data_IF_170193681062
#
_entry.id   IF_170193681062
#
_cell.length_a   1.000
_cell.length_b   1.000
_cell.length_c   1.000
_cell.angle_alpha   90.00
_cell.angle_beta   90.00
_cell.angle_gamma   90.00
#
_symmetry.space_group_name_H-M   'P 1'
#
loop_
_entity.id
_entity.type
_entity.pdbx_description
1 polymer ?
#
# COMPACT_ATOMS: atom_id res chain seq x y z
N UNK A 1 18.61 -12.51 -8.70
CA UNK A 1 17.50 -12.58 -8.53
C UNK A 1 16.54 -13.51 -9.07
N UNK A 2 16.58 -13.40 -10.66
CA UNK A 2 15.69 -14.24 -11.52
C UNK A 2 15.76 -15.77 -11.58
N UNK A 3 17.46 -16.12 -11.38
CA UNK A 3 17.92 -17.53 -11.14
C UNK A 3 17.62 -18.04 -10.04
N UNK A 4 17.20 -17.54 -8.63
CA UNK A 4 16.88 -17.83 -7.69
C UNK A 4 15.38 -18.40 -7.41
N UNK A 5 14.37 -17.25 -8.52
CA UNK A 5 12.85 -17.46 -8.61
C UNK A 5 12.44 -18.71 -9.21
N UNK A 6 13.44 -18.61 -10.80
CA UNK A 6 13.51 -20.53 -11.31
C UNK A 6 13.26 -21.20 -10.87
N UNK A 7 14.33 -21.64 -9.57
CA UNK A 7 14.29 -22.59 -8.87
C UNK A 7 13.33 -23.20 -7.98
N UNK A 8 12.32 -22.06 -8.19
CA UNK A 8 10.95 -22.34 -7.27
C UNK A 8 9.76 -22.89 -7.79
N UNK A 9 9.08 -23.10 -7.55
CA UNK A 9 7.78 -23.89 -7.93
C UNK A 9 6.89 -22.89 -8.70
N UNK A 10 6.70 -22.81 -10.14
CA UNK A 10 5.99 -21.72 -10.60
C UNK A 10 5.02 -21.17 -10.26
N UNK A 11 4.10 -21.71 -8.97
CA UNK A 11 2.65 -21.42 -8.23
C UNK A 11 3.63 -21.08 -6.89
N UNK A 12 4.76 -20.40 -6.55
CA UNK A 12 5.23 -20.05 -5.79
C UNK A 12 4.93 -18.29 -5.11
N UNK A 13 3.85 -18.28 -4.29
CA UNK A 13 3.50 -16.92 -3.91
C UNK A 13 4.69 -15.76 -3.59
N UNK A 14 5.58 -16.52 -2.40
CA UNK A 14 6.55 -15.74 -2.17
C UNK A 14 7.62 -15.34 -3.38
N UNK A 15 8.08 -16.36 -4.47
CA UNK A 15 8.83 -16.13 -5.20
C UNK A 15 8.13 -14.91 -6.03
N UNK A 16 7.36 -15.25 -6.56
CA UNK A 16 6.42 -14.57 -7.39
C UNK A 16 6.55 -12.67 -6.89
N UNK A 17 5.95 -12.75 -5.42
CA UNK A 17 5.86 -11.63 -5.01
C UNK A 17 7.45 -10.73 -4.85
N UNK A 18 8.66 -11.83 -4.68
CA UNK A 18 10.07 -11.18 -4.46
C UNK A 18 10.14 -10.86 -5.53
N UNK A 19 9.93 -11.82 -7.28
CA UNK A 19 10.08 -10.86 -8.33
C UNK A 19 9.64 -9.48 -8.84
N UNK A 20 7.83 -9.40 -8.08
CA UNK A 20 7.52 -7.98 -8.58
C UNK A 20 8.40 -6.83 -8.00
N UNK A 21 8.60 -7.33 -7.03
CA UNK A 21 9.63 -6.52 -5.69
C UNK A 21 10.93 -5.72 -6.10
N UNK A 22 11.54 -6.73 -7.54
CA UNK A 22 12.46 -6.47 -7.92
C UNK A 22 12.27 -5.42 -9.24
N UNK A 23 10.91 -5.65 -9.84
CA UNK A 23 10.29 -4.73 -10.69
C UNK A 23 10.31 -3.34 -10.69
N UNK A 24 9.37 -3.53 -9.66
CA UNK A 24 8.77 -2.05 -8.42
C UNK A 24 10.39 -1.15 -8.41
N UNK A 25 11.52 -2.21 -7.59
CA UNK A 25 12.70 -1.58 -7.22
C UNK A 25 13.32 -0.89 -8.56
N UNK A 26 12.87 -1.24 -9.91
CA UNK A 26 13.72 -0.84 -10.88
C UNK A 26 13.12 0.28 -12.03
N UNK A 27 11.42 0.38 -11.11
CA UNK A 27 10.82 1.50 -12.02
C UNK A 27 10.07 1.20 -13.14
N UNK A 28 9.52 -0.62 -13.06
CA UNK A 28 9.03 -1.28 -13.73
C UNK A 28 7.48 -1.52 -13.45
N UNK A 29 7.24 -0.67 -13.05
CA UNK A 29 5.95 -1.12 -12.29
C UNK A 29 4.67 -1.63 -13.19
N UNK A 30 4.45 -1.31 -13.97
CA UNK A 30 3.48 -2.06 -15.02
C UNK A 30 3.80 -3.67 -15.40
N UNK A 31 5.16 -3.49 -15.04
CA UNK A 31 5.63 -5.17 -15.31
C UNK A 31 5.39 -5.85 -13.68
N UNK A 32 5.64 -5.22 -12.73
CA UNK A 32 5.41 -5.43 -11.29
C UNK A 32 3.92 -5.68 -11.05
N UNK A 33 3.24 -4.85 -11.52
CA UNK A 33 1.54 -5.14 -11.38
C UNK A 33 0.96 -6.49 -11.29
N UNK A 34 1.41 -6.96 -12.57
CA UNK A 34 0.73 -8.25 -12.40
C UNK A 34 1.24 -9.58 -11.50
N UNK A 35 2.45 -9.36 -11.16
CA UNK A 35 3.25 -9.93 -10.33
C UNK A 35 3.07 -10.17 -8.83
N UNK A 36 2.64 -9.00 -8.53
CA UNK A 36 2.17 -8.90 -7.05
C UNK A 36 0.67 -9.23 -7.22
N UNK A 37 -0.49 -8.74 -8.42
CA UNK A 37 -1.59 -10.06 -8.29
C UNK A 37 -1.72 -11.15 -8.02
N UNK A 38 -0.95 -11.70 -9.20
CA UNK A 38 -0.46 -13.41 -9.12
C UNK A 38 0.00 -13.99 -7.64
N UNK A 39 0.91 -12.83 -7.15
CA UNK A 39 0.89 -13.57 -6.18
C UNK A 39 0.16 -13.09 -4.77
N UNK A 40 -0.44 -12.39 -4.86
CA UNK A 40 -1.87 -11.89 -3.70
C UNK A 40 -2.54 -13.03 -3.69
N UNK A 41 -3.06 -13.79 -5.37
CA UNK A 41 -4.11 -15.12 -5.90
C UNK A 41 -3.30 -16.26 -4.98
N UNK A 42 -2.15 -16.29 -5.11
CA UNK A 42 -1.59 -17.44 -5.07
C UNK A 42 -1.45 -17.85 -3.25
N UNK A 43 -1.52 -16.67 -2.40
CA UNK A 43 -1.53 -16.72 -1.41
C UNK A 43 -0.61 -16.44 -0.16
N UNK A 44 -0.16 -15.21 -0.53
CA UNK A 44 1.07 -14.91 0.59
C UNK A 44 0.75 -15.19 2.38
N UNK A 45 2.02 -15.36 2.74
CA UNK A 45 1.76 -15.58 4.61
C UNK A 45 1.34 -13.97 4.88
N UNK A 46 1.37 -14.11 6.35
CA UNK A 46 0.72 -13.21 6.97
C UNK A 46 1.84 -11.74 6.98
N UNK A 47 3.17 -12.70 6.76
CA UNK A 47 4.21 -11.42 6.57
C UNK A 47 4.20 -10.55 5.27
N UNK A 48 3.82 -11.38 4.70
CA UNK A 48 4.53 -10.72 2.97
C UNK A 48 2.93 -10.01 2.41
N UNK A 49 1.87 -10.57 2.92
CA UNK A 49 0.44 -10.46 2.12
C UNK A 49 0.40 -8.69 2.66
N UNK A 50 0.44 -8.09 3.59
CA UNK A 50 0.19 -6.59 4.04
C UNK A 50 1.52 -5.82 3.34
N UNK A 51 2.24 -6.64 2.98
CA UNK A 51 3.56 -5.65 2.40
C UNK A 51 3.04 -5.96 0.86
N UNK A 52 2.86 -6.67 0.27
CA UNK A 52 2.65 -6.92 -1.44
C UNK A 52 1.79 -5.87 -1.91
N UNK A 53 0.21 -6.04 -0.66
CA UNK A 53 -0.86 -4.54 -0.64
C UNK A 53 -0.03 -3.65 -0.75
N UNK A 54 0.72 -2.90 0.55
CA UNK A 54 0.79 -1.51 0.00
C UNK A 54 2.29 -1.65 -1.35
N UNK A 55 2.71 -2.49 -1.58
CA UNK A 55 3.52 -2.07 -2.53
C UNK A 55 3.28 -2.44 -4.19
N UNK A 56 2.11 -3.02 -4.43
CA UNK A 56 1.05 -2.89 -5.35
C UNK A 56 0.41 -1.65 -5.78
N UNK A 57 -0.24 -1.38 -4.17
CA UNK A 57 -0.99 0.39 -4.29
C UNK A 57 0.13 1.66 -4.96
N UNK A 58 1.56 1.45 -4.33
CA UNK A 58 2.50 2.14 -4.72
C UNK A 58 2.33 1.66 -6.27
N UNK A 59 2.57 1.03 -6.80
CA UNK A 59 3.17 0.27 -8.59
C UNK A 59 1.78 1.32 -9.07
N UNK A 60 0.67 0.80 -8.53
CA UNK A 60 -0.63 1.31 -8.99
C UNK A 60 -0.68 2.54 -9.29
N UNK A 61 -0.35 3.56 -8.28
CA UNK A 61 -0.49 4.47 -8.63
C UNK A 61 0.37 5.57 -9.23
N UNK A 62 1.32 5.02 -9.59
CA UNK A 62 2.68 5.49 -10.09
C UNK A 62 2.24 4.95 -11.62
N UNK A 63 1.46 4.11 -11.90
CA UNK A 63 0.55 3.70 -13.43
C UNK A 63 -0.96 4.62 -13.48
N UNK A 64 -0.90 5.59 -12.97
CA UNK A 64 -2.40 6.46 -12.54
C UNK A 64 -3.74 5.64 -12.02
N UNK A 65 -3.55 4.43 -11.48
CA UNK A 65 -4.91 4.02 -11.21
C UNK A 65 -5.33 4.39 -9.84
N UNK A 66 -5.30 5.38 -9.52
CA UNK A 66 -5.77 5.96 -8.35
C UNK A 66 -7.12 5.63 -7.52
N UNK A 67 -8.05 5.68 -8.55
CA UNK A 67 -9.19 5.54 -7.62
C UNK A 67 -9.19 4.27 -7.12
N UNK A 68 -8.64 2.94 -8.25
CA UNK A 68 -8.20 1.65 -7.62
C UNK A 68 -7.50 1.60 -6.33
N UNK A 69 -6.83 2.25 -6.15
CA UNK A 69 -5.57 2.07 -4.90
C UNK A 69 -6.48 2.48 -3.86
N UNK A 70 -7.37 3.65 -4.13
CA UNK A 70 -8.00 3.53 -2.81
C UNK A 70 -9.05 2.81 -2.43
N UNK A 71 -9.58 1.83 -3.15
CA UNK A 71 -10.26 0.99 -2.90
C UNK A 71 -9.58 -0.11 -2.37
N UNK A 72 -8.55 -0.44 -2.73
CA UNK A 72 -7.89 -1.84 -2.40
C UNK A 72 -6.91 -1.22 -0.92
N UNK A 73 -6.77 0.01 -0.75
CA UNK A 73 -6.34 0.52 0.42
C UNK A 73 -7.81 0.52 1.71
N UNK A 74 -8.59 1.10 1.23
CA UNK A 74 -9.70 1.33 1.95
C UNK A 74 -10.38 -0.36 3.24
N UNK A 75 -10.19 -1.29 1.93
CA UNK A 75 -10.40 -2.59 2.46
C UNK A 75 -9.38 -2.87 3.04
N UNK A 76 -7.63 -2.57 3.41
CA UNK A 76 -6.64 -3.79 4.04
C UNK A 76 -6.74 -3.01 5.29
N UNK A 77 -6.85 -3.83 5.98
CA UNK A 77 -6.54 -4.00 7.72
C UNK A 77 -5.19 -2.88 7.97
N UNK A 78 -5.10 -2.63 9.21
CA UNK A 78 -3.83 -2.49 10.09
C UNK A 78 -3.21 -3.79 10.15
N UNK A 79 -1.81 -3.69 9.87
CA UNK A 79 -1.01 -4.68 10.08
C UNK A 79 -0.15 -4.45 10.75
N UNK A 80 0.30 -5.52 11.88
CA UNK A 80 1.67 -4.91 12.58
C UNK A 80 3.14 -4.72 11.56
N UNK A 81 3.08 -5.72 10.28
CA UNK A 81 4.39 -5.71 9.99
C UNK A 81 4.87 -3.81 9.18
N UNK A 82 3.31 -3.64 8.41
CA UNK A 82 3.59 -2.25 7.72
C UNK A 82 2.67 -1.22 8.45
N UNK A 83 2.43 -1.44 9.41
CA UNK A 83 1.90 -0.35 10.36
C UNK A 83 0.66 0.57 9.73
N UNK A 84 0.92 1.60 9.67
CA UNK A 84 -0.11 2.64 8.83
C UNK A 84 0.28 3.08 7.41
N UNK A 85 1.68 1.96 7.10
CA UNK A 85 1.88 2.38 5.77
C UNK A 85 0.50 2.33 4.59
N UNK A 86 -0.23 1.21 4.91
CA UNK A 86 -1.53 1.33 4.11
C UNK A 86 -1.85 2.74 4.00
N UNK A 87 -2.73 3.34 5.32
CA UNK A 87 -3.02 4.92 5.80
C UNK A 87 -2.16 5.80 4.79
N UNK A 88 -1.07 5.88 5.00
CA UNK A 88 -0.27 6.28 4.22
C UNK A 88 -0.59 6.82 2.46
N UNK A 89 0.13 5.62 1.89
CA UNK A 89 -0.30 5.60 0.85
C UNK A 89 -1.92 5.43 0.19
N UNK A 90 -2.90 5.01 0.63
CA UNK A 90 -4.26 5.60 0.70
C UNK A 90 -4.26 6.88 1.19
N UNK A 91 -3.84 7.54 1.63
CA UNK A 91 -3.61 9.07 1.41
C UNK A 91 -2.97 9.87 -0.07
N UNK A 92 -1.87 9.03 -0.11
CA UNK A 92 -1.70 9.70 -1.84
C UNK A 92 -2.20 9.42 -2.94
N UNK A 93 -2.89 8.20 -2.97
CA UNK A 93 -4.01 7.91 -4.05
C UNK A 93 -5.17 9.03 -3.72
N UNK A 94 -5.66 9.04 -2.43
CA UNK A 94 -6.74 10.29 -2.34
C UNK A 94 -6.20 11.68 -3.10
N UNK A 95 -5.26 12.21 -2.69
CA UNK A 95 -4.73 13.27 -3.56
C UNK A 95 -5.05 13.56 -4.71
N UNK A 96 -4.13 11.94 -5.33
CA UNK A 96 -4.19 11.86 -6.59
C UNK A 96 -5.20 12.03 -7.62
N UNK A 97 -6.58 11.11 -6.57
CA UNK A 97 -8.15 11.43 -7.07
C UNK A 97 -8.80 12.96 -6.86
N UNK A 98 -8.12 13.68 -6.14
CA UNK A 98 -8.71 14.78 -6.13
C UNK A 98 -9.32 15.05 -5.26
N UNK A 99 -8.74 14.34 -4.01
CA UNK A 99 -9.75 14.01 -2.97
C UNK A 99 -8.45 15.08 -1.69
N UNK A 100 -7.88 15.91 -1.80
CA UNK A 100 -7.45 16.51 -0.24
C UNK A 100 -7.47 16.32 0.67
N UNK A 101 -8.97 16.97 1.17
CA UNK A 101 -9.40 16.97 2.42
C UNK A 101 -8.73 15.35 2.89
N UNK A 102 -9.91 14.34 2.57
CA UNK A 102 -9.78 12.83 3.28
C UNK A 102 -8.37 12.66 3.10
N UNK A 103 -7.64 13.06 1.91
CA UNK A 103 -6.11 12.80 2.12
C UNK A 103 -5.55 13.23 3.22
N UNK A 104 -5.59 14.31 3.89
CA UNK A 104 -5.38 14.87 4.68
C UNK A 104 -5.71 14.28 6.05
N UNK A 105 -7.22 13.95 5.97
CA UNK A 105 -7.84 13.52 7.31
C UNK A 105 -7.17 12.23 7.79
N UNK A 106 -6.97 11.32 6.27
CA UNK A 106 -6.22 9.63 6.23
C UNK A 106 -5.14 10.24 7.21
N UNK A 107 -3.92 11.18 6.44
CA UNK A 107 -2.69 10.98 7.07
C UNK A 107 -2.70 11.43 8.62
N UNK A 108 -3.77 12.38 8.67
CA UNK A 108 -3.28 12.84 9.93
C UNK A 108 -4.27 11.56 11.23
N UNK A 109 -4.78 11.15 10.91
CA UNK A 109 -5.65 10.19 11.80
C UNK A 109 -4.28 8.96 11.71
N UNK A 110 -3.70 8.56 10.73
CA UNK A 110 -2.40 7.69 11.03
C UNK A 110 -1.42 8.24 12.01
N UNK A 111 -1.26 9.47 11.69
CA UNK A 111 -0.36 10.15 12.75
C UNK A 111 -0.29 10.47 14.19
N UNK A 112 -1.43 10.54 14.04
CA UNK A 112 -2.25 11.02 15.92
C UNK A 112 -1.70 10.26 16.81
N UNK A 113 -1.96 8.89 16.58
CA UNK A 113 -1.63 7.93 17.42
C UNK A 113 -0.17 7.89 17.78
N UNK A 114 1.05 8.52 17.32
CA UNK A 114 2.40 8.21 17.36
C UNK A 114 2.89 9.43 18.13
N UNK A 115 1.89 10.36 18.13
CA UNK A 115 2.51 11.66 19.19
C UNK A 115 2.17 11.83 20.64
N UNK A 116 3.33 12.13 20.95
CA UNK A 116 3.82 12.16 22.61
C UNK A 116 3.33 13.04 23.12
N UNK A 117 2.51 14.49 22.27
CA UNK A 117 2.21 15.52 22.75
C UNK A 117 0.67 16.27 21.72
N UNK A 118 -0.06 17.27 22.12
CA UNK A 118 -1.12 17.79 20.83
C UNK A 118 -1.87 16.69 19.99
N UNK A 119 -2.26 15.50 20.79
CA UNK A 119 -2.78 14.45 20.00
C UNK A 119 -4.40 15.06 20.50
N UNK A 120 -4.73 15.21 21.25
CA UNK A 120 -6.61 15.94 20.97
C UNK A 120 -6.43 17.50 20.37
N UNK A 121 -5.41 17.93 20.18
CA UNK A 121 -5.85 19.28 19.37
C UNK A 121 -5.37 18.57 17.79
N UNK A 122 -4.71 18.24 17.54
CA UNK A 122 -5.01 17.22 15.91
C UNK A 122 -5.94 16.48 15.69
N UNK A 123 -6.89 15.54 16.91
CA UNK A 123 -7.62 15.15 16.34
C UNK A 123 -8.76 15.91 15.76
N UNK A 124 -9.23 16.77 17.06
CA UNK A 124 -10.03 17.94 16.77
C UNK A 124 -10.05 18.71 15.07
N UNK A 125 -8.74 18.68 14.98
CA UNK A 125 -8.28 19.30 13.65
C UNK A 125 -8.98 18.34 12.24
N UNK A 126 -8.63 17.19 12.49
CA UNK A 126 -8.88 16.06 11.69
C UNK A 126 -10.79 15.95 11.56
N UNK A 127 -10.87 16.17 12.65
CA UNK A 127 -12.59 16.30 12.74
C UNK A 127 -13.21 17.21 12.38
N UNK A 128 -12.68 18.71 12.41
CA UNK A 128 -13.06 19.86 11.28
C UNK A 128 -12.80 19.87 9.97
N UNK A 129 -12.09 19.07 9.51
CA UNK A 129 -11.78 19.08 8.12
C UNK A 129 -13.17 18.58 7.09
N UNK A 130 -13.48 19.33 6.39
CA UNK A 130 -14.64 18.80 5.44
C UNK A 130 -14.44 18.29 4.15
N UNK A 131 -13.86 16.71 4.66
CA UNK A 131 -13.89 15.68 3.48
C UNK A 131 -15.21 14.99 2.83
#
# INVERSE_FOLDING_TARGET
MRALVDERPEADAAARYEWASVHDFLGREAEAVPLYLAALDAGLDEVRRPQAVVQLASSLRNTGAAAEVVELLRAEPTSPVTGEASAAFLALALYDAGRPAEALQTALRALVPTLPLYRGALTRYVDELDA
#
